data_IF_334683687496
#
_entry.id   IF_334683687496
#
_cell.length_a   1.000
_cell.length_b   1.000
_cell.length_c   1.000
_cell.angle_alpha   90.00
_cell.angle_beta   90.00
_cell.angle_gamma   90.00
#
_symmetry.space_group_name_H-M   'P 1'
#
loop_
_entity.id
_entity.type
_entity.pdbx_description
1 polymer ?
#
# COMPACT_ATOMS: atom_id res chain seq x y z
N UNK A 1 0.36 -6.56 -11.44
CA UNK A 1 -0.80 -5.83 -11.64
C UNK A 1 -2.04 -5.43 -10.49
N UNK A 2 -3.13 -4.43 -10.95
CA UNK A 2 -3.48 -4.55 -9.42
C UNK A 2 -4.34 -4.93 -8.35
N UNK A 3 -4.72 -5.82 -9.23
CA UNK A 3 -5.51 -7.05 -8.17
C UNK A 3 -4.56 -8.30 -7.77
N UNK A 4 -3.79 -8.22 -7.81
CA UNK A 4 -2.70 -9.03 -7.14
C UNK A 4 -1.63 -8.33 -6.04
N UNK A 5 -2.12 -6.68 -6.06
CA UNK A 5 -1.20 -6.45 -4.59
C UNK A 5 -2.03 -5.51 -4.23
N UNK A 6 -3.04 -4.54 -5.12
CA UNK A 6 -3.73 -3.83 -4.60
C UNK A 6 -5.06 -3.85 -3.60
N UNK A 7 -5.36 -5.34 -3.59
CA UNK A 7 -6.86 -5.60 -3.11
C UNK A 7 -6.49 -7.30 -2.92
N UNK A 8 -5.08 -8.00 -2.82
CA UNK A 8 -4.93 -8.98 -2.35
C UNK A 8 -5.59 -9.73 -1.33
N UNK A 9 -6.51 -10.75 -1.27
CA UNK A 9 -6.87 -11.66 -0.79
C UNK A 9 -8.64 -10.56 -0.34
N UNK A 10 -8.51 -9.35 -0.52
CA UNK A 10 -10.22 -9.03 -0.34
C UNK A 10 -11.15 -9.13 -0.76
N UNK A 11 -10.98 -10.06 -2.59
CA UNK A 11 -12.13 -10.72 -3.10
C UNK A 11 -12.44 -11.82 -2.81
N UNK A 12 -11.59 -12.67 -2.24
CA UNK A 12 -11.57 -14.19 -1.41
C UNK A 12 -12.64 -14.02 -0.38
N UNK A 13 -12.21 -12.95 0.49
CA UNK A 13 -13.41 -12.41 1.57
C UNK A 13 -14.70 -12.54 1.30
N UNK A 14 -14.56 -11.24 0.05
CA UNK A 14 -15.99 -11.29 -0.20
C UNK A 14 -16.63 -11.95 -0.83
N UNK A 15 -16.13 -13.07 -1.48
CA UNK A 15 -16.84 -13.91 -1.88
C UNK A 15 -17.48 -14.91 -1.13
N UNK A 16 -17.32 -15.07 0.11
CA UNK A 16 -18.09 -15.62 1.34
C UNK A 16 -18.79 -15.28 1.63
N UNK A 17 -19.27 -13.68 0.85
CA UNK A 17 -20.99 -12.95 0.95
C UNK A 17 -21.32 -12.62 0.04
N UNK A 18 -20.48 -12.59 -1.48
CA UNK A 18 -21.24 -12.26 -2.62
C UNK A 18 -21.08 -13.17 -3.89
N UNK A 19 -21.45 -12.79 -4.65
CA UNK A 19 -20.97 -13.56 -6.18
C UNK A 19 -19.77 -12.13 -6.26
N UNK A 20 -18.62 -13.12 -6.66
CA UNK A 20 -17.67 -11.76 -7.28
C UNK A 20 -16.75 -12.06 -8.70
N UNK A 21 -16.96 -10.88 -9.58
CA UNK A 21 -15.79 -11.43 -10.49
C UNK A 21 -15.05 -9.93 -10.64
N UNK A 22 -13.83 -10.71 -10.77
CA UNK A 22 -12.45 -9.46 -10.86
C UNK A 22 -12.76 -8.98 -12.45
N UNK A 23 -12.57 -7.73 -12.44
CA UNK A 23 -12.03 -7.22 -14.09
C UNK A 23 -10.74 -6.45 -14.07
N UNK A 24 -9.90 -6.78 -14.85
CA UNK A 24 -8.66 -6.24 -15.06
C UNK A 24 -8.08 -6.12 -16.31
N UNK A 25 -6.87 -5.77 -16.55
CA UNK A 25 -6.62 -5.54 -18.06
C UNK A 25 -4.82 -6.27 -17.73
N UNK A 26 -5.02 -7.81 -17.41
CA UNK A 26 -3.84 -8.33 -17.57
C UNK A 26 -3.47 -9.25 -18.54
N UNK A 27 -1.93 -9.89 -18.11
CA UNK A 27 -2.26 -11.18 -19.42
C UNK A 27 -2.62 -12.29 -18.97
N UNK A 28 -3.45 -13.02 -19.76
CA UNK A 28 -4.31 -14.30 -19.34
C UNK A 28 -3.80 -15.28 -18.40
N UNK A 29 -2.85 -15.11 -18.48
CA UNK A 29 -2.05 -16.76 -17.36
C UNK A 29 -1.70 -15.63 -16.22
N UNK A 30 -1.79 -14.97 -15.85
CA UNK A 30 -1.72 -14.27 -14.52
C UNK A 30 -2.58 -13.62 -13.81
N UNK A 31 -3.89 -12.93 -14.96
CA UNK A 31 -5.30 -13.16 -14.48
C UNK A 31 -6.19 -14.61 -13.92
N UNK A 32 -5.59 -15.73 -14.77
CA UNK A 32 -5.77 -17.37 -14.13
C UNK A 32 -5.33 -17.71 -13.07
N UNK A 33 -3.83 -17.07 -12.63
CA UNK A 33 -3.14 -16.85 -11.04
C UNK A 33 -4.34 -16.68 -10.27
N UNK A 34 -4.47 -15.11 -10.50
CA UNK A 34 -5.44 -14.32 -9.59
C UNK A 34 -6.97 -15.61 -9.30
N UNK A 35 -7.20 -15.75 -10.44
CA UNK A 35 -8.78 -16.78 -10.22
C UNK A 35 -8.28 -17.85 -9.29
N UNK A 36 -7.43 -18.18 -9.78
CA UNK A 36 -7.49 -19.70 -8.60
C UNK A 36 -7.10 -18.92 -7.23
N UNK A 37 -5.83 -17.96 -6.93
CA UNK A 37 -5.78 -18.11 -5.32
C UNK A 37 -6.49 -17.46 -4.62
N UNK A 38 -7.60 -16.24 -5.79
CA UNK A 38 -8.68 -15.69 -4.55
C UNK A 38 -9.66 -16.35 -4.89
N UNK A 39 -9.93 -17.89 -5.72
CA UNK A 39 -11.19 -18.59 -5.47
C UNK A 39 -12.47 -17.65 -6.27
N UNK A 40 -12.55 -16.74 -7.22
CA UNK A 40 -13.41 -16.00 -7.21
C UNK A 40 -12.85 -15.87 -9.53
N UNK A 41 -14.05 -15.56 -9.91
CA UNK A 41 -14.22 -14.93 -11.55
C UNK A 41 -13.41 -14.11 -11.98
N UNK A 42 -12.74 -14.30 -13.12
CA UNK A 42 -11.95 -13.07 -13.28
C UNK A 42 -12.27 -13.28 -14.79
N UNK A 43 -12.07 -11.43 -15.39
CA UNK A 43 -12.53 -11.28 -16.72
C UNK A 43 -11.63 -10.48 -16.99
N UNK A 44 -10.75 -10.82 -18.17
CA UNK A 44 -10.00 -9.52 -18.99
C UNK A 44 -10.72 -8.33 -19.37
N UNK A 45 -10.58 -7.09 -19.46
CA UNK A 45 -10.71 -6.23 -20.09
C UNK A 45 -9.87 -5.37 -20.41
N UNK A 46 -9.57 -5.00 -21.55
CA UNK A 46 -8.07 -4.16 -21.62
C UNK A 46 -8.02 -2.69 -21.27
N UNK A 47 -6.94 -2.18 -20.43
CA UNK A 47 -7.34 -0.86 -19.94
C UNK A 47 -6.02 -0.37 -20.02
N UNK A 48 -5.48 0.78 -20.47
CA UNK A 48 -4.09 1.20 -20.75
C UNK A 48 -3.57 2.06 -19.32
N UNK A 49 -2.57 2.41 -18.82
CA UNK A 49 -2.34 3.10 -17.90
C UNK A 49 -2.09 4.67 -18.83
N UNK A 50 -2.44 4.66 -19.93
CA UNK A 50 -2.01 6.43 -20.84
C UNK A 50 -2.87 6.64 -20.72
N UNK A 51 -3.81 7.40 -21.01
CA UNK A 51 -4.73 8.69 -21.78
C UNK A 51 -4.49 7.95 -23.67
N UNK A 52 -5.95 6.76 -23.88
CA UNK A 52 -5.43 6.11 -25.14
C UNK A 52 -7.19 6.46 -25.85
N UNK A 53 -7.60 7.53 -25.83
CA UNK A 53 -9.37 7.91 -26.46
C UNK A 53 -10.06 6.70 -26.96
N UNK A 54 -9.34 6.27 -28.10
CA UNK A 54 -9.86 4.95 -28.59
C UNK A 54 -10.06 3.67 -27.92
N UNK A 55 -8.78 3.56 -27.34
CA UNK A 55 -8.75 2.40 -26.86
C UNK A 55 -9.48 2.47 -25.55
N UNK A 56 -9.92 3.35 -24.95
CA UNK A 56 -10.29 3.66 -23.90
C UNK A 56 -12.14 3.74 -23.99
N UNK A 57 -12.38 4.23 -25.14
CA UNK A 57 -13.68 4.06 -25.74
C UNK A 57 -14.40 2.55 -25.87
N UNK A 58 -13.51 1.54 -26.77
CA UNK A 58 -13.80 0.15 -26.81
C UNK A 58 -13.77 -0.66 -25.38
N UNK A 59 -12.83 -0.25 -24.36
CA UNK A 59 -13.14 -0.79 -22.89
C UNK A 59 -14.40 -0.17 -22.06
N UNK A 60 -14.79 0.94 -22.52
CA UNK A 60 -15.72 1.29 -21.69
C UNK A 60 -17.42 0.54 -22.56
N UNK A 61 -16.99 0.49 -23.88
CA UNK A 61 -18.25 -0.58 -24.28
C UNK A 61 -18.25 -1.84 -24.04
N UNK A 62 -17.08 -2.52 -23.79
CA UNK A 62 -16.92 -3.59 -23.54
C UNK A 62 -17.26 -4.45 -21.92
N UNK A 63 -16.86 -2.86 -21.32
CA UNK A 63 -17.53 -2.72 -19.47
C UNK A 63 -19.29 -2.41 -19.56
N UNK A 64 -19.41 -2.23 -20.39
CA UNK A 64 -20.96 -1.47 -20.70
C UNK A 64 -21.66 -2.62 -20.73
N UNK A 65 -21.20 -3.25 -21.94
CA UNK A 65 -21.83 -4.52 -22.14
C UNK A 65 -21.92 -5.79 -20.94
N UNK A 66 -20.38 -5.85 -20.37
CA UNK A 66 -20.10 -6.98 -19.43
C UNK A 66 -21.41 -6.65 -18.28
N UNK A 67 -21.23 -5.40 -17.75
CA UNK A 67 -22.31 -5.11 -16.87
C UNK A 67 -23.98 -5.23 -17.23
N UNK A 68 -23.70 -4.85 -18.39
CA UNK A 68 -25.74 -5.55 -18.56
C UNK A 68 -25.68 -7.22 -18.80
N UNK A 69 -24.64 -7.85 -19.19
CA UNK A 69 -24.69 -8.95 -18.89
C UNK A 69 -25.20 -9.91 -17.69
N UNK A 70 -23.86 -9.09 -16.89
CA UNK A 70 -23.98 -9.85 -15.44
C UNK A 70 -24.94 -9.03 -14.32
N UNK A 71 -25.46 -7.95 -14.74
CA UNK A 71 -26.20 -6.92 -14.37
C UNK A 71 -26.09 -7.21 -12.43
N UNK A 72 -24.72 -6.44 -11.94
CA UNK A 72 -24.42 -6.10 -10.84
C UNK A 72 -25.17 -5.62 -9.74
N UNK A 73 -25.50 -6.13 -8.45
CA UNK A 73 -25.77 -4.84 -7.66
C UNK A 73 -24.68 -4.15 -7.33
N UNK A 74 -23.19 -3.78 -7.57
CA UNK A 74 -22.43 -3.54 -7.03
C UNK A 74 -20.95 -3.35 -7.76
N UNK A 75 -20.56 -2.62 -8.41
CA UNK A 75 -19.29 -1.90 -9.50
C UNK A 75 -18.43 -1.18 -8.20
N UNK A 76 -17.54 -1.71 -8.09
CA UNK A 76 -16.38 -1.20 -7.36
C UNK A 76 -14.91 -0.81 -8.10
N UNK A 77 -14.51 0.29 -8.14
CA UNK A 77 -13.52 0.61 -8.97
C UNK A 77 -12.66 0.94 -7.57
N UNK A 78 -10.92 0.73 -8.23
CA UNK A 78 -9.88 0.50 -7.27
C UNK A 78 -8.55 1.52 -7.90
N UNK A 79 -8.81 2.07 -9.50
CA UNK A 79 -7.76 2.58 -10.16
C UNK A 79 -8.04 3.71 -10.86
N UNK A 80 -7.22 4.50 -11.30
CA UNK A 80 -7.89 6.17 -12.06
C UNK A 80 -8.38 5.56 -13.35
N UNK A 81 -7.47 4.70 -14.10
CA UNK A 81 -8.15 4.45 -15.31
C UNK A 81 -9.91 3.61 -15.00
N UNK A 82 -9.66 2.12 -14.58
CA UNK A 82 -10.86 1.54 -13.90
C UNK A 82 -11.86 2.53 -13.27
N UNK A 83 -11.16 3.59 -12.36
CA UNK A 83 -12.27 4.59 -12.42
C UNK A 83 -12.91 4.88 -12.92
N UNK A 84 -12.60 5.87 -13.65
CA UNK A 84 -13.49 6.69 -14.80
C UNK A 84 -14.43 5.84 -15.88
N UNK A 85 -13.69 4.91 -16.46
CA UNK A 85 -14.43 3.68 -17.20
C UNK A 85 -15.30 2.79 -16.65
N UNK A 86 -14.56 1.91 -15.35
CA UNK A 86 -16.02 1.42 -14.49
C UNK A 86 -17.13 2.19 -13.66
N UNK A 87 -16.69 3.47 -13.52
CA UNK A 87 -17.81 4.41 -13.00
C UNK A 87 -18.75 5.05 -14.49
N UNK A 88 -18.17 4.94 -15.43
CA UNK A 88 -18.92 5.71 -16.24
C UNK A 88 -19.97 4.36 -17.01
N UNK A 89 -19.54 3.44 -17.15
CA UNK A 89 -19.98 2.72 -17.71
C UNK A 89 -21.18 1.98 -16.75
N UNK A 90 -21.22 1.61 -15.37
CA UNK A 90 -21.68 1.40 -14.41
C UNK A 90 -22.95 2.15 -14.10
N UNK A 91 -22.83 3.77 -14.40
CA UNK A 91 -23.71 4.97 -14.92
C UNK A 91 -24.31 4.48 -15.97
N UNK A 92 -24.15 4.47 -16.92
CA UNK A 92 -24.97 4.46 -18.07
C UNK A 92 -25.51 2.98 -18.33
N UNK A 93 -25.67 1.95 -17.53
CA UNK A 93 -26.10 0.72 -17.21
C UNK A 93 -27.15 0.96 -16.30
N UNK A 94 -27.08 1.80 -15.20
CA UNK A 94 -27.83 1.65 -14.31
C UNK A 94 -27.83 1.33 -13.29
N UNK A 95 -26.16 0.65 -12.86
CA UNK A 95 -26.15 -0.19 -11.67
C UNK A 95 -26.24 0.66 -10.88
N UNK A 96 -26.77 0.11 -9.54
CA UNK A 96 -27.46 0.79 -8.34
C UNK A 96 -26.08 1.40 -7.56
N UNK A 97 -25.48 0.85 -6.85
CA UNK A 97 -24.32 0.67 -6.16
C UNK A 97 -22.69 1.10 -6.96
N UNK A 98 -21.96 2.07 -7.36
CA UNK A 98 -21.37 2.41 -7.29
C UNK A 98 -20.33 3.36 -6.97
N UNK A 99 -19.28 2.48 -6.42
CA UNK A 99 -18.61 2.54 -5.10
C UNK A 99 -16.98 2.47 -5.73
N UNK A 100 -16.04 3.37 -5.52
CA UNK A 100 -14.55 4.22 -6.02
C UNK A 100 -14.03 4.22 -5.15
N UNK A 101 -13.06 3.73 -4.64
CA UNK A 101 -11.26 3.43 -4.05
C UNK A 101 -9.88 4.53 -4.83
N UNK A 102 -9.33 5.39 -4.06
CA UNK A 102 -9.03 6.09 -4.54
C UNK A 102 -7.85 5.89 -3.72
N UNK A 103 -6.50 4.89 -4.35
CA UNK A 103 -5.66 4.32 -3.69
C UNK A 103 -4.19 5.65 -3.72
N UNK A 104 -4.61 6.30 -4.91
CA UNK A 104 -3.15 7.52 -4.85
C UNK A 104 -3.70 8.32 -6.28
N UNK A 105 -3.35 9.67 -6.48
CA UNK A 105 -4.13 10.50 -7.19
C UNK A 105 -2.86 11.51 -7.97
N UNK A 106 -2.59 11.11 -9.39
CA UNK A 106 -1.51 11.54 -9.92
C UNK A 106 -1.86 12.93 -10.63
N UNK A 107 -3.40 13.44 -10.58
CA UNK A 107 -3.53 14.77 -10.09
C UNK A 107 -2.30 15.90 -10.00
N UNK A 108 -2.00 15.00 -8.48
CA UNK A 108 -0.94 16.05 -7.01
C UNK A 108 -0.16 16.35 -7.67
N UNK A 109 0.39 15.72 -8.60
CA UNK A 109 2.15 15.71 -9.04
C UNK A 109 1.84 16.17 -10.57
N UNK A 110 0.68 16.89 -11.35
CA UNK A 110 0.55 17.22 -12.25
C UNK A 110 0.70 18.78 -12.93
N UNK A 111 0.63 18.79 -13.90
CA UNK A 111 0.83 20.81 -14.19
C UNK A 111 0.02 20.82 -15.28
N UNK A 112 -0.23 22.32 -15.79
CA UNK A 112 -0.86 22.73 -16.84
C UNK A 112 -2.09 22.15 -17.32
N UNK A 113 -2.08 21.78 -18.91
CA UNK A 113 -3.17 21.26 -19.42
C UNK A 113 -3.11 19.49 -19.16
N UNK A 114 -2.51 18.84 -18.77
CA UNK A 114 -2.39 17.92 -18.03
C UNK A 114 -3.39 17.27 -16.93
N UNK A 115 -2.81 18.51 -16.25
CA UNK A 115 -3.33 18.91 -14.55
C UNK A 115 -4.92 19.36 -14.65
N UNK A 116 -5.38 19.95 -15.76
CA UNK A 116 -7.03 19.82 -16.50
C UNK A 116 -7.42 18.76 -16.70
N UNK A 117 -7.02 18.18 -17.30
CA UNK A 117 -7.63 16.93 -18.20
C UNK A 117 -7.76 15.99 -17.02
N UNK A 118 -6.68 15.78 -15.79
CA UNK A 118 -6.94 14.49 -14.69
C UNK A 118 -8.27 15.54 -13.88
N UNK A 119 -8.11 16.44 -13.80
CA UNK A 119 -9.20 16.94 -13.16
C UNK A 119 -10.37 16.81 -13.40
N UNK A 120 -10.62 17.10 -14.40
CA UNK A 120 -12.03 16.81 -15.30
C UNK A 120 -12.03 15.15 -14.84
N UNK A 121 -11.77 14.39 -15.25
CA UNK A 121 -11.42 12.69 -15.25
C UNK A 121 -11.91 12.25 -13.57
N UNK A 122 -11.33 13.09 -12.61
CA UNK A 122 -11.40 12.62 -11.56
C UNK A 122 -12.71 13.42 -11.28
N UNK A 123 -13.11 14.52 -11.12
CA UNK A 123 -14.82 14.91 -10.99
C UNK A 123 -15.86 14.29 -12.32
N UNK A 124 -15.52 14.09 -13.20
CA UNK A 124 -16.56 13.08 -13.46
C UNK A 124 -16.62 11.72 -13.05
N UNK A 125 -15.32 10.89 -12.58
CA UNK A 125 -15.45 9.73 -11.74
C UNK A 125 -16.08 10.10 -10.45
N UNK A 126 -16.46 10.66 -9.83
CA UNK A 126 -16.85 10.81 -8.65
C UNK A 126 -18.29 11.04 -8.85
N UNK A 127 -18.74 11.75 -10.04
CA UNK A 127 -19.96 12.32 -10.33
C UNK A 127 -20.60 11.36 -10.56
N UNK A 128 -19.98 10.17 -11.00
CA UNK A 128 -20.85 9.01 -11.73
C UNK A 128 -20.53 7.83 -10.36
N UNK A 129 -20.34 7.97 -9.53
CA UNK A 129 -19.63 6.98 -8.10
C UNK A 129 -21.25 7.69 -7.35
N UNK A 130 -21.37 6.98 -6.33
CA UNK A 130 -22.36 7.27 -5.16
C UNK A 130 -21.28 7.43 -3.52
N UNK A 131 -20.39 6.79 -3.59
CA UNK A 131 -19.43 6.62 -2.57
C UNK A 131 -17.85 6.70 -2.98
N UNK A 132 -17.16 7.88 -2.40
CA UNK A 132 -15.88 7.78 -2.71
C UNK A 132 -15.06 7.72 -1.42
N UNK A 133 -14.24 6.27 -1.45
CA UNK A 133 -12.81 6.15 -0.28
C UNK A 133 -11.67 6.32 -1.04
N UNK A 134 -11.26 7.76 -0.18
CA UNK A 134 -9.79 7.92 -0.04
C UNK A 134 -8.82 7.11 0.40
N UNK A 135 -7.95 6.84 0.72
CA UNK A 135 -7.37 5.48 1.69
C UNK A 135 -6.34 6.37 2.40
N UNK A 136 -6.67 7.57 2.40
CA UNK A 136 -5.80 8.53 3.88
C UNK A 136 -6.62 9.95 4.09
N UNK A 137 -6.39 10.35 5.64
CA UNK A 137 -7.23 11.26 5.60
C UNK A 137 -6.73 12.44 5.18
N UNK A 138 -5.06 12.86 4.91
CA UNK A 138 -4.41 13.56 4.14
C UNK A 138 -5.53 13.62 2.78
N UNK A 139 -5.60 12.55 1.88
CA UNK A 139 -6.46 12.54 1.00
C UNK A 139 -7.67 12.93 0.65
N UNK A 140 -8.49 12.70 1.60
CA UNK A 140 -9.72 12.87 2.10
C UNK A 140 -10.01 14.87 2.13
N UNK A 141 -8.90 15.30 3.17
CA UNK A 141 -8.59 16.65 3.28
C UNK A 141 -8.92 17.56 1.93
N UNK A 142 -7.30 17.07 1.04
CA UNK A 142 -6.66 17.22 -0.33
C UNK A 142 -7.84 17.48 -1.56
N UNK A 143 -9.02 16.57 -1.40
CA UNK A 143 -10.29 16.31 -2.21
C UNK A 143 -11.35 17.36 -1.94
N UNK A 144 -11.38 17.15 -0.56
CA UNK A 144 -12.61 18.43 -0.01
C UNK A 144 -11.86 19.76 -0.21
N UNK A 145 -10.64 20.03 0.07
CA UNK A 145 -10.71 21.89 -0.25
C UNK A 145 -10.37 21.80 -1.67
N UNK A 146 -10.17 20.78 -2.64
CA UNK A 146 -10.57 20.82 -4.10
C UNK A 146 -11.53 20.84 -4.74
N UNK A 147 -13.21 20.71 -3.90
CA UNK A 147 -14.38 20.38 -4.68
C UNK A 147 -14.33 19.59 -5.47
N UNK A 148 -13.14 18.35 -4.95
CA UNK A 148 -13.36 16.84 -5.94
C UNK A 148 -14.91 16.57 -6.18
N UNK A 149 -15.32 16.46 -4.85
CA UNK A 149 -16.59 15.61 -4.66
C UNK A 149 -17.25 16.07 -3.20
N UNK A 150 -18.88 16.14 -3.25
CA UNK A 150 -19.54 16.54 -2.16
C UNK A 150 -18.72 15.88 -0.73
N UNK A 151 -19.13 16.32 0.22
CA UNK A 151 -18.39 15.69 2.08
C UNK A 151 -19.11 14.42 1.73
N UNK A 152 -20.34 14.41 1.72
CA UNK A 152 -21.17 13.45 1.81
C UNK A 152 -20.58 11.81 1.08
N UNK A 153 -20.40 11.98 0.24
CA UNK A 153 -19.57 11.33 -1.32
C UNK A 153 -18.05 10.49 -0.33
N UNK A 154 -17.70 11.41 0.20
CA UNK A 154 -16.62 10.99 0.57
C UNK A 154 -16.68 10.71 1.90
N UNK A 155 -15.41 9.21 2.41
CA UNK A 155 -15.51 8.70 3.62
C UNK A 155 -13.50 8.32 3.65
N UNK A 156 -12.94 7.44 4.46
CA UNK A 156 -12.42 6.97 4.49
C UNK A 156 -12.36 5.59 5.45
N UNK A 157 -12.02 4.80 4.82
CA UNK A 157 -12.58 3.32 4.98
C UNK A 157 -11.74 2.84 6.53
N UNK A 158 -12.18 2.74 7.71
CA UNK A 158 -11.26 2.04 8.87
C UNK A 158 -10.39 3.25 9.09
N UNK A 159 -9.00 3.25 9.26
CA UNK A 159 -8.12 3.92 9.55
C UNK A 159 -7.17 4.30 8.31
N UNK A 160 -7.71 4.32 7.23
CA UNK A 160 -7.35 4.30 5.87
C UNK A 160 -6.66 3.22 5.35
N UNK A 161 -5.59 2.88 4.10
CA UNK A 161 -5.30 2.19 3.27
C UNK A 161 -6.52 1.44 2.21
N UNK A 162 -6.19 1.12 1.24
CA UNK A 162 -7.01 0.43 0.78
C UNK A 162 -7.33 -1.05 0.73
N UNK A 163 -6.42 -1.78 1.46
CA UNK A 163 -6.84 -3.24 2.06
C UNK A 163 -5.81 -3.81 2.94
N UNK A 164 -5.46 -2.44 3.83
CA UNK A 164 -4.67 -3.15 4.85
C UNK A 164 -2.91 -3.80 4.82
N UNK A 165 -2.97 -4.72 5.80
CA UNK A 165 -1.58 -5.32 6.01
C UNK A 165 -1.97 -6.73 6.11
N UNK A 166 -1.63 -7.92 6.25
CA UNK A 166 -1.42 -9.27 6.18
C UNK A 166 -0.23 -9.16 7.13
N UNK A 167 -1.23 -8.95 8.46
CA UNK A 167 -0.42 -9.55 9.91
C UNK A 167 0.30 -10.99 10.49
N UNK A 168 -0.35 -11.57 9.72
CA UNK A 168 -0.14 -12.83 9.91
C UNK A 168 1.16 -13.16 9.02
N UNK A 169 0.93 -12.75 7.89
CA UNK A 169 2.44 -13.48 6.95
C UNK A 169 3.33 -12.22 7.25
N UNK A 170 3.02 -10.62 7.40
CA UNK A 170 4.52 -10.01 8.22
C UNK A 170 4.83 -10.32 10.01
N UNK A 171 4.48 -11.37 9.83
CA UNK A 171 5.16 -11.86 11.47
C UNK A 171 6.51 -12.22 12.06
N UNK A 172 7.48 -11.58 12.52
CA UNK A 172 8.55 -11.76 12.75
C UNK A 172 9.22 -13.00 13.51
N UNK A 173 7.97 -13.56 13.97
CA UNK A 173 8.12 -14.96 14.46
C UNK A 173 8.16 -15.40 13.22
N UNK A 174 8.02 -15.77 12.28
CA UNK A 174 8.40 -16.95 11.41
C UNK A 174 9.71 -16.74 10.85
N UNK A 175 10.79 -16.10 11.49
CA UNK A 175 11.74 -16.38 10.74
C UNK A 175 13.04 -16.68 12.19
N UNK A 176 13.49 -17.89 12.22
CA UNK A 176 14.01 -18.34 13.37
C UNK A 176 15.33 -17.47 14.13
N UNK A 177 15.91 -17.84 14.68
CA UNK A 177 17.24 -16.99 14.95
C UNK A 177 18.56 -17.17 14.05
N UNK A 178 18.83 -18.47 13.91
CA UNK A 178 19.30 -19.55 12.76
C UNK A 178 19.21 -18.76 11.46
N UNK A 179 17.73 -18.80 10.93
CA UNK A 179 18.15 -18.22 9.35
C UNK A 179 18.05 -17.04 9.36
N UNK A 180 18.17 -15.66 10.43
CA UNK A 180 18.26 -14.62 10.88
C UNK A 180 19.44 -14.66 10.75
N UNK A 181 20.32 -15.22 11.72
CA UNK A 181 21.95 -15.25 11.29
C UNK A 181 22.71 -15.86 10.50
N UNK A 182 21.94 -16.63 9.45
CA UNK A 182 22.59 -17.71 8.34
C UNK A 182 22.43 -15.81 7.23
N UNK A 183 21.05 -15.32 7.19
CA UNK A 183 21.05 -14.05 6.07
C UNK A 183 21.97 -13.10 6.69
N UNK A 184 22.18 -12.86 7.90
CA UNK A 184 22.99 -11.58 8.11
C UNK A 184 24.57 -12.11 8.04
N UNK A 185 25.43 -13.19 8.18
CA UNK A 185 26.49 -13.62 7.84
C UNK A 185 26.50 -13.51 6.24
N UNK A 186 25.51 -13.65 5.16
CA UNK A 186 25.42 -13.99 3.80
C UNK A 186 25.50 -12.37 3.33
N UNK A 187 25.09 -11.79 4.09
CA UNK A 187 25.20 -9.86 3.58
C UNK A 187 25.95 -9.79 4.28
N UNK A 188 27.07 -10.05 5.44
CA UNK A 188 28.32 -9.69 5.93
C UNK A 188 28.11 -8.75 6.65
N UNK A 189 27.07 -9.02 7.68
CA UNK A 189 26.39 -8.20 8.54
C UNK A 189 26.64 -8.38 9.53
N UNK A 190 27.26 -8.00 10.48
CA UNK A 190 27.41 -8.54 12.06
C UNK A 190 26.55 -8.60 13.19
N UNK A 191 26.56 -9.44 13.72
CA UNK A 191 25.43 -9.73 15.31
C UNK A 191 25.24 -8.28 15.93
N UNK A 192 26.06 -7.23 15.94
CA UNK A 192 25.98 -6.10 16.97
C UNK A 192 25.61 -5.14 15.71
N UNK A 193 25.41 -4.82 14.62
CA UNK A 193 25.45 -3.90 13.63
C UNK A 193 23.91 -4.08 13.53
N UNK A 194 23.75 -2.32 13.56
CA UNK A 194 22.47 -1.41 13.30
C UNK A 194 21.99 -1.41 12.38
N UNK A 195 21.20 -2.29 11.56
CA UNK A 195 20.59 -2.53 10.23
C UNK A 195 19.35 -1.27 10.11
N UNK A 196 19.96 -0.26 9.51
CA UNK A 196 18.58 0.24 8.19
C UNK A 196 17.83 -0.35 7.43
N UNK A 197 16.67 -0.67 6.91
CA UNK A 197 16.49 -0.88 5.88
C UNK A 197 15.64 0.13 5.28
N UNK A 198 16.10 0.49 3.63
CA UNK A 198 14.92 0.80 3.04
C UNK A 198 14.23 -0.56 1.76
N UNK A 199 13.16 -0.30 1.67
CA UNK A 199 12.88 -1.08 0.82
C UNK A 199 11.71 -0.73 -0.03
N UNK A 200 11.68 -0.63 -1.67
CA UNK A 200 11.08 0.06 -2.54
C UNK A 200 12.08 0.35 -4.17
N UNK A 201 11.11 0.87 -5.26
CA UNK A 201 12.70 1.47 -6.17
C UNK A 201 14.04 2.06 -5.69
N UNK A 202 15.24 2.35 -5.70
CA UNK A 202 15.84 2.88 -5.81
C UNK A 202 16.22 3.90 -6.84
N UNK A 203 15.14 5.50 -6.30
CA UNK A 203 15.07 6.20 -7.36
C UNK A 203 14.72 7.73 -6.68
N UNK A 204 15.20 8.82 -7.37
CA UNK A 204 15.14 10.20 -6.43
C UNK A 204 14.05 10.40 -5.72
N UNK A 205 12.68 10.12 -6.07
CA UNK A 205 11.46 10.06 -5.68
C UNK A 205 11.36 9.79 -4.07
N UNK A 206 11.92 8.93 -4.01
CA UNK A 206 12.11 7.74 -2.75
C UNK A 206 13.15 8.00 -1.80
N UNK A 207 13.70 9.13 -2.06
CA UNK A 207 14.80 10.40 -0.99
C UNK A 207 16.08 9.10 -0.89
N UNK A 208 16.44 8.03 -1.85
CA UNK A 208 17.31 7.43 -1.77
C UNK A 208 19.00 8.25 -1.83
N UNK A 209 18.75 9.59 -2.50
CA UNK A 209 19.98 10.94 -2.63
C UNK A 209 20.21 11.14 -1.00
N UNK A 210 18.61 11.58 -0.29
CA UNK A 210 19.37 11.76 1.03
C UNK A 210 19.03 11.28 1.85
N UNK A 211 19.38 9.98 1.74
CA UNK A 211 19.16 8.95 2.67
C UNK A 211 20.88 8.42 2.47
N UNK A 212 21.54 8.07 1.28
CA UNK A 212 22.79 7.83 1.44
C UNK A 212 23.55 9.08 1.33
N UNK A 213 22.88 9.88 1.34
CA UNK A 213 23.83 11.49 1.94
C UNK A 213 24.17 11.23 3.32
N UNK A 214 22.75 11.51 3.84
CA UNK A 214 22.85 11.07 5.80
C UNK A 214 23.82 9.94 6.15
N UNK A 215 23.51 8.53 5.70
CA UNK A 215 24.38 7.79 6.08
C UNK A 215 25.71 7.96 5.75
N UNK A 216 26.34 8.62 4.41
CA UNK A 216 27.43 8.51 4.68
C UNK A 216 27.94 9.18 5.41
N UNK A 217 27.96 10.50 5.98
CA UNK A 217 28.06 11.32 6.84
C UNK A 217 28.31 10.58 8.63
N UNK A 218 27.52 9.61 8.92
CA UNK A 218 27.60 8.75 9.65
C UNK A 218 28.34 7.55 9.78
N UNK A 219 28.81 7.00 8.91
CA UNK A 219 29.59 6.23 8.25
C UNK A 219 31.03 6.32 8.34
N UNK A 220 31.20 7.64 8.18
CA UNK A 220 32.61 8.16 7.95
C UNK A 220 33.02 8.92 9.00
N UNK A 221 32.24 9.62 10.29
CA UNK A 221 32.64 9.71 11.22
C UNK A 221 33.50 9.22 12.61
N UNK A 222 34.13 9.81 13.40
CA UNK A 222 34.69 8.87 14.11
C UNK A 222 34.56 8.04 14.59
N UNK A 223 35.15 7.05 15.15
CA UNK A 223 34.19 6.02 15.92
C UNK A 223 34.15 6.08 16.86
N UNK A 224 33.30 6.31 17.34
CA UNK A 224 32.56 5.97 18.90
C UNK A 224 32.60 4.51 19.63
N UNK A 225 33.17 4.32 20.69
CA UNK A 225 33.23 2.79 21.03
C UNK A 225 32.43 2.28 20.86
N UNK A 226 31.19 3.10 21.72
CA UNK A 226 30.18 2.85 22.30
C UNK A 226 28.83 2.49 21.34
N UNK A 227 28.98 2.96 20.30
CA UNK A 227 27.84 3.14 19.02
C UNK A 227 28.49 1.64 18.32
N UNK A 228 26.94 1.38 17.55
CA UNK A 228 26.95 -0.12 16.95
C UNK A 228 27.27 -0.08 15.17
N UNK A 229 28.20 -0.65 14.92
CA UNK A 229 28.25 -0.36 13.17
C UNK A 229 27.01 -0.16 12.79
N UNK A 230 26.48 1.01 11.94
CA UNK A 230 25.68 1.18 11.01
C UNK A 230 25.66 0.83 9.71
N UNK A 231 24.64 -0.43 8.83
CA UNK A 231 24.41 -0.79 7.80
C UNK A 231 23.02 -0.51 7.28
N UNK A 232 23.20 -0.01 5.73
CA UNK A 232 22.58 0.67 5.25
C UNK A 232 22.05 -0.82 4.12
N UNK A 233 20.78 -0.74 4.24
CA UNK A 233 20.15 -2.34 3.44
C UNK A 233 19.30 -1.98 2.65
N UNK A 234 19.58 -1.80 1.29
CA UNK A 234 18.70 -1.11 0.10
C UNK A 234 18.50 -2.44 -0.66
N UNK A 235 17.04 -2.85 -0.38
CA UNK A 235 15.55 -3.53 -0.97
C UNK A 235 14.94 -2.94 -2.17
N UNK A 236 15.12 -3.41 -3.38
CA UNK A 236 14.56 -3.29 -4.18
C UNK A 236 15.44 -2.77 -5.53
N UNK A 237 14.82 -2.89 -6.99
CA UNK A 237 15.33 -2.29 -8.27
C UNK A 237 15.69 -1.25 -8.43
N UNK A 238 17.16 -0.71 -9.51
CA UNK A 238 17.34 0.73 -9.58
C UNK A 238 16.22 0.89 -11.28
N UNK A 239 15.68 1.59 -11.37
CA UNK A 239 15.29 2.36 -12.39
C UNK A 239 15.70 3.99 -12.99
N UNK A 240 16.70 3.88 -13.56
CA UNK A 240 17.62 4.69 -13.78
C UNK A 240 16.78 5.73 -15.11
N UNK A 241 15.47 4.65 -15.61
CA UNK A 241 15.22 5.33 -16.40
C UNK A 241 14.00 6.61 -16.54
N UNK A 242 13.57 6.75 -15.05
CA UNK A 242 12.24 7.36 -14.54
C UNK A 242 12.81 8.46 -14.01
N UNK A 243 13.66 8.19 -12.71
CA UNK A 243 14.35 8.92 -12.06
C UNK A 243 15.42 8.30 -11.55
N UNK A 244 16.34 8.92 -12.16
CA UNK A 244 17.38 8.71 -11.99
C UNK A 244 18.67 8.88 -10.62
N UNK A 245 19.13 7.78 -9.70
CA UNK A 245 20.02 8.44 -8.90
C UNK A 245 21.03 9.58 -9.02
N UNK A 246 21.63 10.14 -8.49
CA UNK A 246 22.74 11.18 -8.73
C UNK A 246 24.17 10.45 -8.48
N UNK A 247 24.54 10.84 -9.50
CA UNK A 247 25.92 10.27 -9.67
C UNK A 247 27.08 9.88 -8.48
N UNK A 248 26.90 10.55 -7.47
CA UNK A 248 27.79 10.56 -6.17
C UNK A 248 27.09 10.09 -5.04
N UNK A 249 25.73 9.84 -5.72
CA UNK A 249 25.53 8.80 -4.61
C UNK A 249 25.19 7.25 -5.13
N UNK A 250 25.01 6.99 -6.18
CA UNK A 250 25.67 5.61 -6.65
C UNK A 250 26.71 5.35 -7.01
N UNK A 251 27.86 6.45 -6.73
CA UNK A 251 29.75 6.06 -6.22
C UNK A 251 29.44 5.56 -4.80
N UNK A 252 28.93 6.41 -4.02
CA UNK A 252 28.76 6.07 -2.37
C UNK A 252 28.31 4.84 -2.48
N UNK A 253 26.96 4.09 -3.00
CA UNK A 253 26.54 2.88 -2.92
C UNK A 253 27.83 1.84 -3.45
N UNK A 254 27.79 2.10 -4.54
CA UNK A 254 29.08 0.90 -5.15
C UNK A 254 30.48 0.95 -4.17
N UNK A 255 30.86 1.85 -3.02
CA UNK A 255 32.44 1.90 -2.92
C UNK A 255 32.08 2.04 -1.39
N UNK A 256 30.89 1.97 -0.66
CA UNK A 256 30.73 2.17 0.65
C UNK A 256 30.06 0.74 1.41
N UNK A 257 31.59 -0.37 1.94
CA UNK A 257 31.36 -1.34 2.04
C UNK A 257 29.86 -1.93 3.55
N UNK A 258 29.27 -0.14 3.97
CA UNK A 258 28.81 -0.44 5.01
C UNK A 258 26.81 -0.46 4.34
N UNK A 259 26.81 -0.35 2.81
CA UNK A 259 25.65 -0.32 1.90
C UNK A 259 25.61 -1.10 1.41
N UNK A 260 24.58 -1.88 1.88
CA UNK A 260 24.07 -3.49 0.85
C UNK A 260 23.00 -3.64 0.23
N UNK A 261 22.87 -4.20 -1.09
CA UNK A 261 21.71 -3.82 -2.31
C UNK A 261 21.83 -4.97 -2.57
N UNK A 262 20.25 -5.41 -2.49
CA UNK A 262 19.94 -6.74 -2.59
C UNK A 262 19.07 -6.90 -4.14
N UNK A 263 19.30 -6.01 -5.03
CA UNK A 263 18.05 -5.43 -6.19
C UNK A 263 16.45 -6.28 -5.40
N UNK A 264 15.67 -6.49 -6.66
CA UNK A 264 14.33 -6.73 -6.54
C UNK A 264 14.10 -8.14 -5.71
N UNK A 265 13.64 -8.10 -4.78
CA UNK A 265 12.82 -9.55 -3.77
C UNK A 265 11.77 -9.78 -4.15
N UNK A 266 11.22 -10.69 -4.35
CA UNK A 266 9.94 -11.07 -4.23
C UNK A 266 9.17 -11.33 -2.64
N UNK A 267 10.07 -11.63 -1.76
CA UNK A 267 9.44 -11.91 -0.09
C UNK A 267 10.82 -10.72 0.24
N UNK A 268 9.99 -9.69 0.44
CA UNK A 268 10.92 -8.63 1.24
C UNK A 268 11.07 -9.04 2.74
N UNK A 269 10.25 -10.04 3.40
CA UNK A 269 10.39 -10.23 4.76
C UNK A 269 11.38 -10.92 5.82
N UNK A 270 12.22 -11.44 5.25
CA UNK A 270 13.35 -12.21 5.62
C UNK A 270 14.67 -10.64 5.56
N UNK A 271 14.45 -9.97 4.81
CA UNK A 271 15.22 -8.59 5.44
C UNK A 271 14.64 -7.42 6.23
N UNK A 272 12.77 -7.33 6.35
CA UNK A 272 13.02 -6.54 7.37
C UNK A 272 13.08 -7.61 8.86
N UNK A 273 13.24 -8.66 8.87
CA UNK A 273 13.82 -9.58 10.05
C UNK A 273 15.14 -9.44 10.36
N UNK A 274 15.94 -9.38 9.20
CA UNK A 274 17.57 -8.86 10.60
C UNK A 274 17.62 -7.57 10.48
N UNK A 275 16.69 -6.53 10.39
CA UNK A 275 16.90 -5.10 10.39
C UNK A 275 16.66 -4.62 11.82
N UNK A 276 16.48 -3.65 12.62
CA UNK A 276 16.50 -2.88 13.38
C UNK A 276 15.43 -1.52 13.19
N UNK A 277 15.64 -0.99 12.30
CA UNK A 277 14.82 0.47 11.44
C UNK A 277 14.09 0.37 9.59
N UNK A 278 12.81 0.70 9.54
CA UNK A 278 12.98 1.68 8.65
C UNK A 278 13.45 2.49 8.39
N UNK A 279 14.28 3.33 7.33
CA UNK A 279 14.47 4.62 6.27
C UNK A 279 13.73 4.38 5.40
N UNK A 280 12.69 4.97 5.42
CA UNK A 280 12.04 5.51 4.23
C UNK A 280 11.43 6.67 4.38
N UNK A 281 12.44 7.96 3.48
CA UNK A 281 12.49 9.54 3.26
C UNK A 281 11.95 9.58 1.91
N UNK A 282 10.51 9.25 1.56
CA UNK A 282 9.59 9.30 0.57
C UNK A 282 9.15 10.86 0.27
N UNK A 283 9.27 11.03 -1.28
CA UNK A 283 8.78 12.40 -1.51
C UNK A 283 7.32 12.49 -1.54
N UNK A 284 6.60 11.91 -1.46
CA UNK A 284 5.75 11.53 -1.80
C UNK A 284 4.69 10.24 -1.68
N UNK A 285 3.51 9.50 -1.34
CA UNK A 285 3.19 8.69 -1.27
C UNK A 285 1.27 8.37 -0.74
N UNK A 286 0.78 7.70 -1.34
CA UNK A 286 -0.81 7.60 -0.97
C UNK A 286 -0.93 7.04 0.06
N UNK A 287 -0.77 5.72 0.67
CA UNK A 287 -0.72 5.45 1.97
C UNK A 287 0.37 4.22 1.35
N UNK A 288 1.55 4.14 2.07
CA UNK A 288 3.04 3.26 1.77
C UNK A 288 3.14 2.08 2.51
N UNK A 289 2.53 0.54 1.73
CA UNK A 289 2.30 -0.57 2.47
C UNK A 289 3.54 -0.91 2.74
N UNK A 290 4.83 -0.20 2.48
CA UNK A 290 5.94 -0.70 3.18
C UNK A 290 6.65 -0.57 4.87
N UNK A 291 5.63 0.80 5.28
CA UNK A 291 5.91 1.26 6.22
C UNK A 291 4.92 0.31 7.18
N UNK A 292 3.48 -0.26 6.67
CA UNK A 292 2.75 -0.99 7.48
C UNK A 292 3.40 -2.45 7.84
N UNK A 293 4.42 -2.65 6.81
CA UNK A 293 4.68 -4.15 6.58
C UNK A 293 5.87 -3.81 7.43
N UNK A 294 6.86 -3.00 7.53
CA UNK A 294 7.95 -2.99 8.98
C UNK A 294 7.42 -2.84 9.85
N UNK A 295 6.12 -2.17 10.42
CA UNK A 295 6.08 -1.90 11.27
C UNK A 295 5.05 -3.34 12.16
N UNK A 296 4.38 -3.84 10.98
CA UNK A 296 4.03 -4.76 10.81
C UNK A 296 4.87 -6.11 11.36
N UNK A 297 6.62 -6.16 11.17
CA UNK A 297 7.35 -7.09 11.60
C UNK A 297 8.05 -6.36 12.66
N UNK A 298 7.62 -5.58 13.39
CA UNK A 298 8.13 -4.70 14.81
C UNK A 298 8.89 -3.97 14.43
N UNK A 299 9.11 -3.60 13.15
CA UNK A 299 10.26 -2.32 13.11
C UNK A 299 9.77 -1.07 13.24
N UNK A 300 10.75 -0.07 14.24
CA UNK A 300 10.28 1.40 14.54
C UNK A 300 10.82 2.05 12.72
N UNK A 301 9.69 3.04 12.68
CA UNK A 301 10.32 3.85 11.36
C UNK A 301 10.77 5.34 11.10
N UNK A 302 11.26 5.31 10.15
CA UNK A 302 11.67 7.09 10.37
C UNK A 302 11.08 7.40 9.00
N UNK A 303 10.32 8.39 8.86
CA UNK A 303 9.31 8.50 7.45
C UNK A 303 9.52 10.19 7.56
N UNK A 304 9.11 10.55 6.06
CA UNK A 304 8.45 11.95 6.20
C UNK A 304 7.45 12.29 5.82
N UNK A 305 6.97 13.60 6.38
CA UNK A 305 6.07 14.51 6.75
C UNK A 305 5.16 14.55 5.65
N UNK A 306 4.56 13.27 4.95
CA UNK A 306 3.89 13.15 4.04
C UNK A 306 2.71 12.29 3.90
N UNK A 307 1.39 12.49 3.55
CA UNK A 307 0.15 11.86 3.72
C UNK A 307 0.70 10.29 3.44
N UNK A 308 -0.46 9.52 4.10
CA UNK A 308 0.26 7.70 5.04
C UNK A 308 0.99 7.65 5.14
N UNK A 309 2.53 8.76 5.08
CA UNK A 309 3.40 7.98 6.47
C UNK A 309 3.32 8.27 7.55
N UNK A 310 2.42 9.94 8.16
CA UNK A 310 1.90 10.79 9.16
C UNK A 310 0.77 10.08 9.81
N UNK A 311 0.13 9.25 9.12
CA UNK A 311 -1.17 8.68 9.54
C UNK A 311 -0.73 7.78 10.08
N UNK A 312 0.41 6.27 9.47
CA UNK A 312 0.69 5.38 10.04
C UNK A 312 1.85 5.43 11.23
N UNK A 313 2.41 6.54 11.06
CA UNK A 313 3.60 6.63 11.76
C UNK A 313 3.12 7.80 12.70
N UNK A 314 2.94 7.91 14.55
CA UNK A 314 2.63 8.75 15.10
C UNK A 314 4.46 9.04 15.89
N UNK A 315 4.55 10.48 15.69
CA UNK A 315 6.29 10.80 16.07
C UNK A 315 6.35 10.58 17.47
N UNK A 316 7.66 9.99 17.68
CA UNK A 316 7.72 9.35 19.02
C UNK A 316 7.23 8.21 19.89
N UNK A 317 6.24 7.77 18.98
CA UNK A 317 5.72 6.21 19.71
C UNK A 317 5.84 5.33 18.71
N UNK A 318 5.64 4.80 17.70
CA UNK A 318 6.06 3.84 16.72
C UNK A 318 7.24 4.17 15.70
N UNK A 319 7.56 5.58 15.97
CA UNK A 319 8.88 6.08 14.49
C UNK A 319 8.98 7.42 14.90
N UNK A 320 9.46 7.97 13.46
CA UNK A 320 10.42 9.34 13.81
C UNK A 320 9.77 10.39 12.61
N UNK A 321 9.01 11.31 12.50
CA UNK A 321 8.68 11.48 11.47
C UNK A 321 9.65 12.91 11.19
N UNK A 322 10.28 13.37 9.59
CA UNK A 322 11.06 14.17 9.46
C UNK A 322 10.60 15.24 8.42
N UNK A 323 10.66 16.06 8.32
CA UNK A 323 10.73 16.73 6.97
C UNK A 323 11.02 16.64 5.56
N UNK A 324 10.16 16.53 4.06
CA UNK A 324 10.80 16.28 3.14
C UNK A 324 12.01 16.96 2.71
N UNK A 325 12.86 16.11 1.92
CA UNK A 325 13.88 16.77 1.27
C UNK A 325 15.14 17.12 2.05
N UNK A 326 15.08 16.96 3.21
CA UNK A 326 16.07 17.21 4.45
C UNK A 326 17.49 16.26 5.48
N UNK A 327 17.95 16.10 4.86
CA UNK A 327 19.38 15.37 4.75
C UNK A 327 19.55 15.63 6.06
N UNK A 328 19.75 16.64 6.53
CA UNK A 328 19.91 17.01 8.21
C UNK A 328 19.28 16.04 9.29
N UNK A 329 17.90 16.36 9.08
CA UNK A 329 16.99 15.64 10.02
C UNK A 329 16.76 14.19 9.70
N UNK A 330 16.88 14.03 8.88
CA UNK A 330 17.50 12.30 8.64
C UNK A 330 18.38 11.68 9.39
N UNK A 331 19.63 12.38 9.04
CA UNK A 331 21.23 12.20 9.26
C UNK A 331 21.00 12.40 10.94
N UNK A 332 19.89 13.28 11.44
CA UNK A 332 19.97 12.96 13.24
C UNK A 332 18.84 11.89 13.28
N UNK A 333 17.77 11.90 12.72
CA UNK A 333 17.06 10.97 13.63
C UNK A 333 17.54 9.20 13.06
N UNK A 334 18.84 8.88 12.31
CA UNK A 334 19.15 7.73 11.92
C UNK A 334 20.39 7.55 13.13
N UNK A 335 20.78 8.51 13.47
CA UNK A 335 21.93 8.47 14.65
C UNK A 335 20.91 8.68 15.77
N UNK A 336 20.16 9.42 16.27
CA UNK A 336 19.19 9.65 17.28
C UNK A 336 18.50 7.58 17.76
N UNK A 337 18.20 7.11 16.53
CA UNK A 337 17.67 5.64 16.60
C UNK A 337 18.54 4.74 17.30
N UNK A 338 19.65 4.83 16.30
CA UNK A 338 20.64 4.32 16.71
C UNK A 338 21.25 4.20 18.30
N UNK A 339 21.68 5.43 18.64
CA UNK A 339 22.40 5.81 19.93
C UNK A 339 21.18 5.63 21.26
N UNK A 340 19.95 5.96 21.19
CA UNK A 340 19.39 5.92 22.32
C UNK A 340 18.53 5.42 21.95
N UNK A 341 19.60 3.27 23.28
CA UNK A 341 18.36 2.54 23.03
C UNK A 341 17.53 2.64 23.85
N UNK A 342 16.91 3.57 24.64
CA UNK A 342 15.85 3.92 25.39
C UNK A 342 14.81 4.69 24.77
N UNK A 343 14.66 5.23 23.85
CA UNK A 343 13.84 5.32 22.64
C UNK A 343 13.56 4.64 22.05
N UNK A 344 14.77 3.74 20.54
CA UNK A 344 14.97 2.79 20.11
C UNK A 344 13.83 1.24 20.63
N UNK A 345 14.09 0.11 21.71
CA UNK A 345 13.22 -0.63 23.00
C UNK A 345 11.57 0.62 23.02
N UNK A 346 11.36 1.66 23.12
CA UNK A 346 10.08 2.48 23.25
C UNK A 346 9.16 2.51 21.67
N UNK A 347 10.10 2.96 20.99
CA UNK A 347 9.38 2.79 19.17
C UNK A 347 9.10 1.36 18.86
N UNK A 348 10.32 0.57 19.13
CA UNK A 348 9.68 -1.09 18.57
C UNK A 348 8.77 -1.59 19.76
N UNK A 349 8.88 -1.66 20.40
CA UNK A 349 7.86 -1.90 21.42
C UNK A 349 6.25 -1.89 20.82
N UNK A 350 6.02 -0.36 20.30
CA UNK A 350 5.01 0.05 20.40
C UNK A 350 4.24 -0.66 18.65
N UNK A 351 5.59 -0.84 17.78
CA UNK A 351 5.87 -0.53 16.00
C UNK A 351 4.28 -1.60 15.96
N UNK A 352 4.77 -2.60 16.68
CA UNK A 352 3.50 -4.12 15.48
C UNK A 352 2.09 -3.50 16.00
N UNK A 353 2.34 -3.36 17.39
CA UNK A 353 0.41 -3.35 17.84
C UNK A 353 -0.03 -2.09 17.23
N UNK A 354 0.72 -1.03 16.99
CA UNK A 354 0.17 -0.04 16.44
C UNK A 354 -0.32 -0.40 14.76
N UNK A 355 0.10 -1.33 14.17
CA UNK A 355 0.01 -1.55 12.74
C UNK A 355 -1.17 -2.86 13.15
N UNK A 356 -0.84 -3.72 14.19
CA UNK A 356 -1.98 -4.76 13.99
C UNK A 356 -3.47 -4.43 14.19
N UNK A 357 -3.33 -3.60 15.24
CA UNK A 357 -4.92 -2.73 15.84
C UNK A 357 -5.53 -2.25 14.99
N UNK A 358 -4.70 -1.17 13.70
CA UNK A 358 -5.16 -0.31 13.21
C UNK A 358 -5.53 -0.73 11.58
N UNK A 359 -4.60 -1.85 11.32
CA UNK A 359 -4.27 -2.11 9.24
C UNK A 359 -4.49 -3.35 9.06
N UNK A 360 -4.72 -4.27 10.48
CA UNK A 360 -4.81 -5.80 9.82
C UNK A 360 -5.72 -5.99 9.05
N UNK A 361 -5.42 -6.93 7.96
CA UNK A 361 -5.97 -6.56 6.79
C UNK A 361 -7.82 -6.95 6.77
N UNK A 362 -8.06 -7.88 7.75
CA UNK A 362 -9.46 -8.14 7.75
C UNK A 362 -10.37 -7.13 8.55
N UNK A 363 -9.62 -5.97 9.03
CA UNK A 363 -10.51 -4.92 10.04
C UNK A 363 -11.08 -4.07 8.19
N UNK A 364 -9.82 -3.69 7.41
CA UNK A 364 -10.57 -2.95 6.66
C UNK A 364 -11.59 -3.98 5.51
N UNK A 365 -11.25 -4.93 5.53
CA UNK A 365 -12.60 -6.12 4.23
C UNK A 365 -13.88 -5.96 5.07
N UNK A 366 -13.85 -6.27 6.77
CA UNK A 366 -14.92 -5.88 7.47
C UNK A 366 -15.86 -4.66 7.29
N UNK A 367 -14.81 -3.59 7.32
CA UNK A 367 -15.18 -1.96 7.00
C UNK A 367 -15.85 -2.05 5.33
N UNK A 368 -15.43 -2.26 4.57
CA UNK A 368 -16.02 -2.42 3.35
C UNK A 368 -17.22 -3.87 3.59
N UNK A 369 -16.98 -4.51 3.84
CA UNK A 369 -18.16 -5.24 3.76
C UNK A 369 -19.53 -4.39 4.71
N UNK A 370 -19.65 -3.84 5.46
CA UNK A 370 -20.55 -3.22 6.14
C UNK A 370 -20.66 -1.97 5.56
N UNK A 371 -20.30 -1.24 4.24
CA UNK A 371 -20.26 -0.50 3.78
C UNK A 371 -21.39 -1.01 2.57
N UNK A 372 -20.85 -2.23 1.87
CA UNK A 372 -21.47 -2.94 1.27
C UNK A 372 -23.29 -3.36 1.24
N UNK A 373 -23.32 -3.99 3.04
CA UNK A 373 -24.73 -4.18 3.36
C UNK A 373 -25.02 -2.93 3.76
N UNK A 374 -24.91 -1.89 3.79
CA UNK A 374 -25.40 -0.62 3.97
C UNK A 374 -26.11 -0.25 2.74
N UNK A 375 -25.38 -0.20 1.71
CA UNK A 375 -26.11 0.65 0.68
C UNK A 375 -26.83 -0.56 0.02
N UNK A 376 -26.56 -2.21 -0.18
CA UNK A 376 -28.04 -2.81 -0.37
C UNK A 376 -29.11 -2.93 0.23
N UNK A 377 -28.81 -2.98 1.44
CA UNK A 377 -29.95 -2.40 2.38
C UNK A 377 -30.54 -1.19 2.15
N UNK A 378 -29.65 -0.18 1.78
CA UNK A 378 -30.54 1.42 1.42
C UNK A 378 -31.41 1.32 -0.29
N UNK A 379 -30.87 0.32 -0.52
CA UNK A 379 -31.25 -0.12 -2.27
C UNK A 379 -33.05 -0.87 -2.36
N UNK A 380 -33.04 -1.50 -0.88
CA UNK A 380 -33.71 -2.67 -0.88
C UNK A 380 -34.00 -3.66 -1.09
N UNK A 381 -32.29 -4.42 -1.08
CA UNK A 381 -31.46 -5.45 -1.84
C UNK A 381 -31.14 -6.45 -0.58
N UNK A 382 -32.29 -7.47 -0.31
CA UNK A 382 -31.71 -8.16 1.33
C UNK A 382 -30.72 -8.94 0.65
N UNK A 383 -29.24 -9.00 1.45
CA UNK A 383 -28.67 -10.23 1.73
C UNK A 383 -29.32 -11.23 2.52
N UNK A 384 -30.04 -12.22 1.52
CA UNK A 384 -30.08 -13.73 1.98
C UNK A 384 -28.58 -14.37 3.35
N UNK A 385 -28.77 -14.14 4.25
CA UNK A 385 -27.67 -14.74 4.89
C UNK A 385 -29.00 -16.00 5.20
N UNK A 386 -28.08 -16.90 4.41
CA UNK A 386 -27.97 -18.37 4.93
C UNK A 386 -27.46 -18.60 5.92
N UNK A 387 -27.95 -18.26 7.29
CA UNK A 387 -27.69 -18.44 8.47
C UNK A 387 -28.62 -19.29 9.05
N UNK A 388 -29.11 -20.25 8.77
CA UNK A 388 -29.74 -21.16 9.40
C UNK A 388 -29.04 -22.25 9.34
N UNK A 389 -27.81 -22.58 10.50
CA UNK A 389 -27.70 -23.96 10.58
C UNK A 389 -28.77 -24.67 11.35
N UNK A 390 -29.28 -25.20 10.97
CA UNK A 390 -30.31 -26.71 11.32
C UNK A 390 -29.68 -27.49 11.74
N UNK A 391 -29.15 -27.08 12.92
CA UNK A 391 -28.97 -28.23 13.78
C UNK A 391 -30.15 -29.29 14.21
N UNK A 392 -29.85 -30.22 13.51
CA UNK A 392 -30.70 -31.43 14.11
C UNK A 392 -31.62 -31.61 14.76
N UNK A 393 -31.96 -32.42 14.39
CA UNK A 393 -32.96 -33.24 14.79
C UNK A 393 -33.39 -34.73 13.65
N UNK A 394 -31.87 -35.82 13.98
CA UNK A 394 -32.49 -37.27 13.98
C UNK A 394 -31.42 -37.72 15.08
N UNK A 395 -32.24 -37.98 15.88
CA UNK A 395 -32.52 -38.93 16.93
C UNK A 395 -33.66 -39.61 17.32
N UNK A 396 -33.76 -40.95 17.07
CA UNK A 396 -34.74 -41.63 17.76
C UNK A 396 -35.44 -42.75 17.04
N UNK A 397 -35.41 -43.96 17.24
CA UNK A 397 -36.22 -44.70 16.98
C UNK A 397 -36.14 -45.59 15.72
N UNK A 398 -35.51 -46.91 16.20
CA UNK A 398 -36.07 -48.39 15.10
C UNK A 398 -34.80 -48.84 15.44
#
# INVERSE_FOLDING_TARGET
MSLQYLIKGQPRFMNDFFEILCVSSGPKNELDKVAGYEGVKVKQVEMTRQITPVKDLISLIKLIRLFKKENPAIVHTHTPKAGILGMLGAYLVGVPIRLHTVAGMPLMESKGVKHCILEAVEKLTYACAIKVYPNSTGLEQFMLQHKYAYAEKIKVIANGSSNGIDTIYFDPNQFSKEHKQVLRHDLGIQEDDFVLIFVGRLVGDKGINELVKAFKSLSHGERHWERPDLRLLLVGPFESKLDPLESDTLKEIESNRNIITTGFQADVRPYFAISNALAFPSYREGFPNVVMQAGAMGLPSIVTDINGCNEIIENNKNGLIIPVKNTEALQRALLRLAEDKKLYYHLQSQSREMITSRYEQKLVWEAFLEEYKFFLKDKGMDIETDTDPGLDSKISSG
#
